data_IF_335783277960
#
_entry.id   IF_335783277960
#
_cell.length_a   1.000
_cell.length_b   1.000
_cell.length_c   1.000
_cell.angle_alpha   90.00
_cell.angle_beta   90.00
_cell.angle_gamma   90.00
#
_symmetry.space_group_name_H-M   'P 1'
#
loop_
_entity.id
_entity.type
_entity.pdbx_description
1 polymer ?
#
# COMPACT_ATOMS: atom_id res chain seq x y z
N UNK A 1 -5.04 4.01 9.74
CA UNK A 1 -5.06 3.69 8.24
C UNK A 1 -3.45 3.97 7.78
N UNK A 2 -3.29 4.96 7.70
CA UNK A 2 -2.10 5.33 7.48
C UNK A 2 -0.84 4.45 8.13
N UNK A 3 -1.02 4.47 9.25
CA UNK A 3 0.17 3.27 9.90
C UNK A 3 -0.22 2.10 9.24
N UNK A 4 -0.91 1.45 9.28
CA UNK A 4 -0.93 -0.21 8.70
C UNK A 4 -0.89 -0.02 7.27
N UNK A 5 -0.54 1.27 6.11
CA UNK A 5 -0.15 1.17 5.00
C UNK A 5 1.36 1.30 4.93
N UNK A 6 1.45 2.14 6.30
CA UNK A 6 2.83 2.43 5.94
C UNK A 6 3.77 0.90 6.45
N UNK A 7 3.18 0.07 7.60
CA UNK A 7 3.87 -0.88 8.28
C UNK A 7 3.93 -1.76 7.01
N UNK A 8 2.94 -2.06 6.08
CA UNK A 8 2.87 -2.83 5.10
C UNK A 8 3.68 -2.75 4.04
N UNK A 9 3.80 -1.39 3.61
CA UNK A 9 5.11 -0.59 2.79
C UNK A 9 6.04 -1.24 3.21
N UNK A 10 6.57 -0.84 4.42
CA UNK A 10 8.26 -0.93 5.25
C UNK A 10 8.32 -2.55 4.99
N UNK A 11 7.14 -3.81 5.24
CA UNK A 11 7.39 -4.51 5.23
C UNK A 11 7.69 -5.39 4.14
N UNK A 12 7.57 -4.58 2.60
CA UNK A 12 7.30 -5.07 1.55
C UNK A 12 9.18 -4.52 1.44
N UNK A 13 9.45 -2.99 1.97
CA UNK A 13 10.94 -2.71 1.75
C UNK A 13 11.92 -3.53 2.54
N UNK A 14 11.58 -4.20 3.23
CA UNK A 14 12.63 -5.34 4.42
C UNK A 14 12.89 -6.30 3.47
N UNK A 15 11.49 -6.88 2.61
CA UNK A 15 11.38 -8.11 1.87
C UNK A 15 12.15 -7.89 0.34
N UNK A 16 12.02 -6.58 -0.23
CA UNK A 16 13.02 -5.94 -1.55
C UNK A 16 14.12 -5.97 -1.29
N UNK A 17 14.34 -5.59 0.28
CA UNK A 17 16.46 -5.96 0.71
C UNK A 17 16.79 -6.91 0.56
N UNK A 18 16.28 -7.69 1.04
CA UNK A 18 16.52 -9.51 1.06
C UNK A 18 16.47 -10.03 0.00
N UNK A 19 16.08 -10.18 -0.94
CA UNK A 19 15.54 -10.37 -2.21
C UNK A 19 16.86 -9.94 -3.01
N UNK A 20 16.99 -8.46 -3.04
CA UNK A 20 18.08 -7.59 -3.71
C UNK A 20 19.44 -7.83 -3.79
N UNK A 21 19.86 -7.90 -1.69
CA UNK A 21 20.80 -8.42 -1.37
C UNK A 21 21.47 -9.87 -1.96
N UNK A 22 20.51 -10.77 -2.20
CA UNK A 22 20.69 -12.27 -2.66
C UNK A 22 21.37 -12.74 -4.16
N UNK A 23 21.00 -11.22 -4.80
CA UNK A 23 21.21 -11.00 -6.49
C UNK A 23 22.83 -10.81 -6.46
N UNK A 24 23.64 -10.18 -5.14
CA UNK A 24 25.23 -9.84 -5.01
C UNK A 24 25.16 -8.32 -6.01
N UNK A 25 24.37 -7.57 -5.96
CA UNK A 25 23.94 -6.51 -6.29
C UNK A 25 24.96 -5.04 -5.18
N UNK A 26 25.36 -4.17 -5.69
CA UNK A 26 26.07 -3.37 -4.67
C UNK A 26 24.97 -2.69 -3.70
N UNK A 27 25.20 -2.26 -2.69
CA UNK A 27 24.28 -1.58 -1.16
C UNK A 27 23.78 -0.43 -1.54
N UNK A 28 24.14 0.35 -2.66
CA UNK A 28 23.21 1.56 -2.97
C UNK A 28 22.41 0.63 -4.13
N UNK A 29 22.57 -0.31 -5.29
CA UNK A 29 21.57 -0.22 -6.03
C UNK A 29 20.53 -0.96 -5.30
N UNK A 30 20.74 -2.17 -4.54
CA UNK A 30 20.26 -2.93 -3.52
C UNK A 30 18.75 -1.76 -2.57
N UNK A 31 19.43 -0.57 -2.11
CA UNK A 31 18.73 0.29 -1.33
C UNK A 31 17.71 0.96 -2.43
N UNK A 32 18.21 1.54 -3.60
CA UNK A 32 17.72 2.41 -4.67
C UNK A 32 16.77 1.70 -5.30
N UNK A 33 16.77 0.11 -5.69
CA UNK A 33 15.88 -0.41 -6.23
C UNK A 33 14.38 -0.99 -5.11
N UNK A 34 15.01 -1.30 -4.01
CA UNK A 34 14.32 -1.60 -2.62
C UNK A 34 13.22 -0.46 -2.02
N UNK A 35 13.75 0.91 -2.03
CA UNK A 35 13.15 1.97 -1.98
C UNK A 35 11.93 2.44 -3.24
N UNK A 36 12.10 2.21 -4.71
CA UNK A 36 11.52 2.81 -5.49
C UNK A 36 10.41 1.71 -5.68
N UNK A 37 10.26 0.53 -4.98
CA UNK A 37 8.85 -0.82 -4.84
C UNK A 37 8.50 -0.50 -3.57
N UNK A 38 9.02 -0.37 -2.17
CA UNK A 38 8.23 0.54 -1.27
C UNK A 38 7.30 1.90 -1.79
N UNK A 39 7.83 2.29 -2.35
CA UNK A 39 7.22 3.87 -2.93
C UNK A 39 5.99 3.41 -4.00
N UNK A 40 6.11 3.04 -4.76
CA UNK A 40 4.98 2.51 -5.69
C UNK A 40 4.15 1.50 -5.15
N UNK A 41 4.79 0.60 -4.24
CA UNK A 41 3.61 -0.81 -3.51
C UNK A 41 2.88 0.65 -2.49
N UNK A 42 3.65 1.03 -1.42
CA UNK A 42 2.31 2.30 -0.81
C UNK A 42 1.44 3.13 -1.49
N UNK A 43 1.90 3.97 -2.80
CA UNK A 43 1.14 4.90 -3.60
C UNK A 43 0.11 3.81 -3.82
N UNK A 44 -0.17 2.85 -4.79
CA UNK A 44 -0.66 1.81 -4.99
C UNK A 44 -1.91 1.19 -3.85
N UNK A 45 -0.70 0.69 -2.93
CA UNK A 45 -2.02 0.82 -1.63
C UNK A 45 -2.98 1.79 -0.97
N UNK A 46 -2.41 3.20 -1.09
CA UNK A 46 -2.90 4.09 -0.58
C UNK A 46 -4.65 4.48 -1.66
N UNK A 47 -4.21 4.31 -3.28
CA UNK A 47 -5.26 4.28 -3.79
C UNK A 47 -6.31 3.02 -3.28
N UNK A 48 -5.56 1.76 -3.60
CA UNK A 48 -6.56 0.98 -3.07
C UNK A 48 -7.43 1.37 -1.83
N UNK A 49 -6.66 1.44 -0.70
CA UNK A 49 -7.43 2.12 0.74
C UNK A 49 -8.37 2.68 0.15
N UNK A 50 -8.27 4.11 -0.64
CA UNK A 50 -9.41 5.42 -0.37
C UNK A 50 -10.42 4.98 -1.90
N UNK A 51 -10.38 3.69 -2.54
CA UNK A 51 -11.05 3.13 -3.33
C UNK A 51 -12.47 2.31 -2.53
N UNK A 52 -11.77 1.74 -1.59
CA UNK A 52 -12.62 0.84 -0.51
C UNK A 52 -13.17 1.36 0.50
N UNK A 53 -13.01 2.58 1.11
CA UNK A 53 -13.94 3.48 2.07
C UNK A 53 -14.44 4.34 0.92
N UNK A 54 -14.28 4.43 0.01
CA UNK A 54 -15.22 5.37 -1.10
C UNK A 54 -16.63 4.30 -1.73
N UNK A 55 -16.11 2.81 -1.79
CA UNK A 55 -17.25 1.96 -1.56
C UNK A 55 -17.97 1.65 -0.25
N UNK A 56 -17.13 1.43 0.38
CA UNK A 56 -17.89 1.25 1.61
C UNK A 56 -18.98 2.57 2.14
N UNK A 57 -18.63 3.42 2.35
CA UNK A 57 -19.53 4.80 2.37
C UNK A 57 -20.28 4.92 1.31
N UNK A 58 -20.71 4.83 -0.22
CA UNK A 58 -21.52 4.58 -0.92
C UNK A 58 -22.27 3.76 -0.51
N UNK A 59 -22.54 2.42 -0.18
CA UNK A 59 -23.11 1.41 0.09
C UNK A 59 -23.82 1.87 1.70
N UNK A 60 -23.31 2.32 2.82
CA UNK A 60 -24.10 3.12 3.33
C UNK A 60 -24.87 4.13 3.52
N UNK A 61 -24.85 4.96 2.47
CA UNK A 61 -25.33 5.98 2.33
C UNK A 61 -26.80 5.36 1.47
N UNK A 62 -26.29 4.70 0.44
CA UNK A 62 -27.64 3.83 -0.50
C UNK A 62 -28.71 3.42 0.63
N UNK A 63 -27.91 2.58 1.74
CA UNK A 63 -28.89 2.19 2.62
C UNK A 63 -29.96 3.04 3.59
N UNK A 64 -28.93 4.20 4.13
CA UNK A 64 -29.92 5.20 4.69
C UNK A 64 -31.49 5.66 3.76
N UNK A 65 -30.87 5.87 2.45
CA UNK A 65 -32.06 6.78 1.70
C UNK A 65 -33.09 5.66 1.40
N UNK A 66 -33.32 4.15 1.51
CA UNK A 66 -34.18 3.48 1.55
C UNK A 66 -34.53 2.92 2.57
N UNK A 67 -34.57 3.87 4.01
CA UNK A 67 -34.99 3.78 4.89
C UNK A 67 -36.27 4.62 5.73
N UNK A 68 -35.54 5.88 4.94
CA UNK A 68 -36.56 7.05 4.89
C UNK A 68 -37.32 7.37 3.96
N UNK A 69 -37.84 6.43 2.68
CA UNK A 69 -38.43 6.82 1.72
C UNK A 69 -39.45 6.17 1.31
#
# INVERSE_FOLDING_TARGET
>A
MNKIILNVGLLIFFISIIIFSQQGMLVEDVLLKSFIIFFVATLMLTVLALFFIRAINKTSVEKNKNYYS
#
